data_IF_697463765153
#
_entry.id   IF_697463765153
#
_cell.length_a   1.000
_cell.length_b   1.000
_cell.length_c   1.000
_cell.angle_alpha   90.00
_cell.angle_beta   90.00
_cell.angle_gamma   90.00
#
_symmetry.space_group_name_H-M   'P 1'
#
loop_
_entity.id
_entity.type
_entity.pdbx_description
1 polymer ?
#
# COMPACT_ATOMS: atom_id res chain seq x y z
N UNK A 1 28.96 -3.19 3.19
CA UNK A 1 28.00 -2.60 3.89
C UNK A 1 27.42 -1.34 2.99
N UNK A 2 28.26 -0.95 1.74
CA UNK A 2 27.38 -0.03 1.38
C UNK A 2 25.64 -0.54 0.09
N UNK A 3 26.02 -1.60 -0.21
CA UNK A 3 25.66 -2.05 -1.17
C UNK A 3 23.84 -2.13 -0.45
N UNK A 4 24.06 -2.85 0.41
CA UNK A 4 22.52 -2.63 1.44
C UNK A 4 21.28 -1.85 1.43
N UNK A 5 22.87 -0.89 2.08
CA UNK A 5 22.12 0.36 2.24
C UNK A 5 21.63 1.60 1.12
N UNK A 6 22.08 1.42 -0.30
CA UNK A 6 21.67 1.71 -1.53
C UNK A 6 20.26 0.83 -1.12
N UNK A 7 20.05 -0.46 -1.00
CA UNK A 7 18.74 -1.53 -1.96
C UNK A 7 17.82 -0.66 -0.97
N UNK A 8 18.23 0.22 0.55
CA UNK A 8 16.77 0.40 1.45
C UNK A 8 16.40 1.32 0.98
N UNK A 9 17.46 2.56 0.38
CA UNK A 9 17.21 3.59 0.15
C UNK A 9 15.98 3.93 -0.82
N UNK A 10 16.46 3.46 -2.06
CA UNK A 10 15.89 2.89 -3.25
C UNK A 10 14.47 2.14 -3.03
N UNK A 11 14.46 1.69 -1.97
CA UNK A 11 12.81 0.50 -1.73
C UNK A 11 11.61 1.29 -1.97
N UNK A 12 11.19 1.25 -3.59
CA UNK A 12 9.79 1.58 -3.58
C UNK A 12 8.25 1.17 -3.10
N UNK A 13 7.63 1.98 -2.16
CA UNK A 13 6.72 1.55 -2.21
C UNK A 13 5.81 0.88 -2.94
N UNK A 14 5.45 0.81 -4.59
CA UNK A 14 5.08 -0.01 -5.50
C UNK A 14 5.34 -1.73 -5.27
N UNK A 15 6.38 -2.38 -4.44
CA UNK A 15 6.76 -3.64 -4.29
C UNK A 15 5.09 -3.84 -3.13
N UNK A 16 4.13 -3.37 -2.46
CA UNK A 16 3.29 -3.32 -2.17
C UNK A 16 1.90 -4.05 -3.43
N UNK A 17 2.37 -3.48 -4.65
CA UNK A 17 1.42 -4.63 -5.47
C UNK A 17 1.67 -5.54 -5.66
N UNK A 18 2.53 -6.89 -5.43
CA UNK A 18 2.41 -8.00 -5.06
C UNK A 18 1.92 -8.91 -4.26
N UNK A 19 1.74 -8.04 -2.88
CA UNK A 19 0.97 -8.59 -1.78
C UNK A 19 -0.58 -8.25 -2.20
N UNK A 20 -0.96 -6.87 -2.91
CA UNK A 20 -2.00 -6.78 -3.45
C UNK A 20 -2.54 -8.02 -4.27
N UNK A 21 -1.92 -7.78 -5.42
CA UNK A 21 -1.98 -8.65 -6.54
C UNK A 21 -2.35 -10.28 -5.93
N UNK A 22 -1.23 -11.04 -5.29
CA UNK A 22 -1.32 -11.98 -4.20
C UNK A 22 -2.42 -12.38 -3.93
N UNK A 23 -2.98 -11.11 -2.97
CA UNK A 23 -3.98 -11.18 -2.26
C UNK A 23 -5.16 -11.24 -2.88
N UNK A 24 -5.56 -10.81 -3.61
CA UNK A 24 -6.74 -11.00 -4.58
C UNK A 24 -7.06 -11.80 -5.30
N UNK A 25 -6.26 -12.52 -5.89
CA UNK A 25 -5.90 -13.54 -6.55
C UNK A 25 -5.98 -15.11 -5.27
N UNK A 26 -5.53 -15.03 -4.16
CA UNK A 26 -6.02 -15.59 -3.34
C UNK A 26 -7.25 -15.95 -3.03
N UNK A 27 -8.08 -14.60 -2.64
CA UNK A 27 -9.21 -14.44 -2.71
C UNK A 27 -10.23 -15.12 -3.48
N UNK A 28 -9.73 -14.84 -4.79
CA UNK A 28 -10.82 -14.63 -5.72
C UNK A 28 -10.60 -16.41 -6.05
N UNK A 29 -9.52 -16.92 -5.77
CA UNK A 29 -9.27 -18.55 -6.09
C UNK A 29 -10.39 -19.75 -5.07
N UNK A 30 -10.50 -18.40 -3.76
CA UNK A 30 -11.04 -19.34 -2.66
C UNK A 30 -12.86 -18.86 -2.55
N UNK A 31 -13.07 -17.56 -3.26
CA UNK A 31 -14.61 -17.58 -3.93
C UNK A 31 -15.09 -17.99 -4.81
N UNK A 32 -14.35 -18.91 -5.76
CA UNK A 32 -14.16 -19.52 -7.02
C UNK A 32 -14.59 -20.97 -6.39
N UNK A 33 -13.81 -21.57 -5.87
CA UNK A 33 -13.47 -23.07 -5.07
C UNK A 33 -15.19 -22.97 -4.51
N UNK A 34 -15.51 -22.11 -3.75
CA UNK A 34 -16.92 -22.10 -3.06
C UNK A 34 -18.05 -22.38 -3.78
N UNK A 35 -17.75 -21.53 -5.12
CA UNK A 35 -19.21 -21.34 -5.50
C UNK A 35 -19.41 -22.68 -6.41
N UNK A 36 -18.44 -23.27 -7.08
CA UNK A 36 -18.23 -24.62 -7.93
C UNK A 36 -18.02 -25.65 -7.09
N UNK A 37 -17.23 -25.59 -5.65
CA UNK A 37 -16.54 -26.88 -4.92
C UNK A 37 -15.69 -28.01 -5.24
N UNK A 38 -15.03 -26.66 -5.66
CA UNK A 38 -13.22 -27.00 -6.41
C UNK A 38 -12.66 -27.06 -5.33
N UNK A 39 -12.25 -28.66 -4.52
CA UNK A 39 -11.03 -29.26 -3.54
C UNK A 39 -9.70 -28.28 -3.66
N UNK A 40 -9.51 -28.61 -5.48
CA UNK A 40 -8.45 -28.48 -6.04
C UNK A 40 -7.61 -26.67 -5.44
N UNK A 41 -8.45 -25.99 -5.61
CA UNK A 41 -8.82 -24.46 -5.57
C UNK A 41 -8.72 -24.13 -3.77
N UNK A 42 -9.20 -25.19 -3.10
CA UNK A 42 -8.90 -24.99 -1.76
C UNK A 42 -7.61 -24.95 -1.75
N UNK A 43 -7.49 -25.85 -1.83
CA UNK A 43 -5.73 -25.91 -1.53
C UNK A 43 -4.42 -25.14 -1.79
N UNK A 44 -4.92 -24.66 -3.28
CA UNK A 44 -4.55 -23.27 -3.68
C UNK A 44 -4.55 -22.10 -3.16
N UNK A 45 -5.74 -21.96 -2.24
CA UNK A 45 -6.19 -20.69 -1.50
C UNK A 45 -5.16 -20.85 0.09
N UNK A 46 -5.16 -22.21 0.51
CA UNK A 46 -4.47 -22.24 1.83
C UNK A 46 -3.20 -22.33 1.72
N UNK A 47 -2.24 -22.99 0.20
CA UNK A 47 -0.69 -22.53 0.21
C UNK A 47 -0.63 -20.80 0.01
N UNK A 48 -1.73 -20.48 -1.11
CA UNK A 48 -1.27 -19.00 -1.20
C UNK A 48 -1.87 -17.97 -0.41
N UNK A 49 -1.96 -18.19 0.73
CA UNK A 49 -2.55 -17.05 2.12
C UNK A 49 -1.14 -17.09 3.06
N UNK A 50 -0.72 -18.11 3.74
CA UNK A 50 0.51 -17.70 4.35
C UNK A 50 1.46 -17.40 3.36
N UNK A 51 1.79 -17.89 2.19
CA UNK A 51 2.67 -17.22 1.33
C UNK A 51 2.61 -15.52 1.36
N UNK A 52 1.38 -14.92 1.22
CA UNK A 52 1.08 -14.04 0.87
C UNK A 52 1.21 -12.59 1.88
N UNK A 53 0.79 -13.64 3.53
CA UNK A 53 1.19 -13.23 4.80
C UNK A 53 2.82 -13.18 5.44
N UNK A 54 3.63 -14.30 4.31
CA UNK A 54 5.14 -13.98 4.72
C UNK A 54 5.30 -12.94 3.90
N UNK A 55 5.03 -12.97 2.38
CA UNK A 55 5.64 -11.54 1.45
C UNK A 55 5.21 -10.38 2.11
N UNK A 56 3.75 -10.10 2.67
CA UNK A 56 3.61 -9.19 2.99
C UNK A 56 5.07 -8.38 4.59
N UNK A 57 5.54 -9.13 5.20
CA UNK A 57 6.60 -8.88 6.13
C UNK A 57 7.91 -8.63 5.17
N UNK A 58 8.14 -9.65 4.39
CA UNK A 58 9.23 -9.43 3.44
C UNK A 58 9.22 -8.10 3.17
N UNK A 59 8.25 -7.51 1.98
CA UNK A 59 7.84 -6.16 2.44
C UNK A 59 8.17 -4.70 2.93
N UNK A 60 7.36 -5.37 3.75
CA UNK A 60 7.04 -4.03 5.36
C UNK A 60 8.49 -3.96 6.03
N UNK A 61 9.27 -4.78 6.30
CA UNK A 61 10.54 -4.86 6.56
C UNK A 61 11.28 -3.51 6.33
N UNK A 62 12.10 -3.74 4.84
CA UNK A 62 12.54 -3.00 4.75
C UNK A 62 11.63 -2.02 4.39
N UNK A 63 10.89 -1.60 4.25
CA UNK A 63 9.99 -0.50 3.96
C UNK A 63 9.59 0.23 5.26
N UNK A 64 9.60 -0.58 6.67
CA UNK A 64 9.68 -0.02 7.78
C UNK A 64 11.16 0.64 8.04
N UNK A 65 12.52 -0.10 7.89
CA UNK A 65 14.25 0.34 7.75
C UNK A 65 13.86 1.93 6.80
N UNK A 66 13.69 2.08 6.01
CA UNK A 66 13.57 2.67 5.15
C UNK A 66 12.80 4.50 5.74
N UNK A 67 11.45 3.95 6.17
CA UNK A 67 10.79 4.81 6.92
C UNK A 67 11.91 5.63 8.48
N UNK A 68 12.53 4.84 8.85
CA UNK A 68 13.12 4.94 9.98
C UNK A 68 14.98 5.58 9.39
N UNK A 69 15.50 5.21 8.60
CA UNK A 69 16.58 5.58 8.36
C UNK A 69 16.77 6.56 7.11
N UNK A 70 15.82 6.37 6.35
CA UNK A 70 15.26 7.53 5.12
C UNK A 70 14.67 8.30 5.46
N UNK A 71 14.37 9.24 6.38
CA UNK A 71 12.76 9.99 6.02
C UNK A 71 12.64 10.86 5.32
N UNK A 72 13.73 11.47 5.27
CA UNK A 72 13.81 13.03 4.25
C UNK A 72 13.57 12.26 2.56
N UNK A 73 14.00 11.35 1.93
CA UNK A 73 13.64 11.00 0.85
C UNK A 73 12.37 10.17 0.99
N UNK A 74 11.84 9.84 1.93
CA UNK A 74 10.39 9.04 2.00
C UNK A 74 9.55 10.23 1.75
N UNK A 75 9.71 11.56 2.45
CA UNK A 75 8.91 12.70 2.79
C UNK A 75 8.95 13.18 0.85
N UNK A 76 9.99 13.24 0.67
CA UNK A 76 10.29 13.74 -1.13
C UNK A 76 9.43 12.79 -1.90
N UNK A 77 10.08 11.51 -1.86
CA UNK A 77 8.80 10.71 -2.50
C UNK A 77 7.61 10.87 -2.15
N UNK A 78 6.97 10.57 -1.12
CA UNK A 78 5.52 11.28 -0.71
C UNK A 78 4.86 12.34 -1.35
N UNK A 79 5.65 13.70 -1.58
CA UNK A 79 4.78 15.26 -2.39
C UNK A 79 5.25 14.66 -3.85
N UNK A 80 6.25 13.42 -4.51
CA UNK A 80 5.94 13.41 -5.56
C UNK A 80 4.76 12.81 -6.48
N UNK A 81 3.89 13.65 -7.27
CA UNK A 81 2.85 13.08 -7.66
C UNK A 81 2.78 11.96 -8.16
N UNK A 82 3.53 11.06 -8.43
CA UNK A 82 3.81 9.53 -9.17
C UNK A 82 3.72 8.63 -8.25
N UNK A 83 5.41 9.22 -7.71
CA UNK A 83 5.53 7.97 -6.03
C UNK A 83 4.57 8.37 -5.25
N UNK A 84 3.83 9.49 -5.02
CA UNK A 84 3.17 9.96 -3.19
C UNK A 84 1.51 8.95 -3.51
N UNK A 85 1.34 8.61 -4.79
CA UNK A 85 0.30 7.38 -4.96
C UNK A 85 0.56 6.12 -4.74
N UNK A 86 1.66 5.55 -5.07
CA UNK A 86 2.04 4.24 -3.78
C UNK A 86 1.90 4.25 -2.52
N UNK A 87 1.88 4.99 -1.91
CA UNK A 87 1.95 5.51 -0.26
C UNK A 87 0.68 4.41 0.28
N UNK A 88 -0.77 4.50 -0.69
CA UNK A 88 -1.99 4.33 -0.39
C UNK A 88 -1.74 2.28 -0.35
N UNK A 89 -0.99 2.05 -1.04
CA UNK A 89 -1.11 1.05 -1.59
C UNK A 89 -0.57 -0.14 -0.56
N UNK A 90 0.08 0.14 0.83
CA UNK A 90 0.28 -0.09 2.14
C UNK A 90 -1.33 -0.69 2.64
N UNK A 91 -1.99 0.21 2.92
CA UNK A 91 -3.29 -0.26 3.39
C UNK A 91 -4.16 -0.93 2.48
N UNK A 92 -3.57 -0.59 1.02
CA UNK A 92 -4.88 -1.82 0.26
C UNK A 92 -4.02 -3.18 0.69
N UNK A 93 -2.84 -3.48 0.46
CA UNK A 93 -2.15 -4.69 0.50
C UNK A 93 -2.83 -4.99 1.89
N UNK A 94 -2.65 -4.35 3.04
CA UNK A 94 -3.64 -4.87 4.42
C UNK A 94 -4.74 -5.35 4.09
N UNK A 95 -5.58 -4.94 3.68
CA UNK A 95 -6.84 -4.99 3.36
C UNK A 95 -7.38 -6.44 2.46
N UNK A 96 -6.53 -6.50 1.31
CA UNK A 96 -6.05 -7.64 0.65
C UNK A 96 -6.00 -8.77 1.53
N UNK A 97 -4.69 -8.76 2.55
CA UNK A 97 -4.76 -9.48 3.77
C UNK A 97 -5.44 -10.38 4.48
N UNK A 98 -6.62 -8.91 5.07
CA UNK A 98 -7.37 -9.35 5.83
C UNK A 98 -8.81 -9.88 5.35
N UNK A 99 -9.27 -10.09 3.94
CA UNK A 99 -9.93 -10.54 3.28
C UNK A 99 -9.16 -12.41 3.72
N UNK A 100 -8.17 -12.50 3.28
CA UNK A 100 -7.50 -13.99 2.87
C UNK A 100 -7.87 -14.30 4.78
N UNK A 101 -7.30 -13.69 5.53
CA UNK A 101 -7.04 -14.42 6.76
C UNK A 101 -8.31 -14.40 7.63
N UNK A 102 -9.39 -13.69 7.00
CA UNK A 102 -10.78 -13.75 7.25
C UNK A 102 -11.31 -15.59 6.51
N UNK A 103 -11.10 -15.59 5.19
CA UNK A 103 -11.33 -16.80 4.62
C UNK A 103 -10.53 -17.84 5.55
N UNK A 104 -9.38 -17.98 5.72
CA UNK A 104 -8.48 -18.93 6.38
C UNK A 104 -8.54 -18.67 7.99
N UNK A 105 -9.73 -18.11 8.58
CA UNK A 105 -10.86 -18.30 10.04
C UNK A 105 -9.54 -17.68 11.06
N UNK A 106 -8.58 -17.01 10.59
CA UNK A 106 -8.08 -16.40 11.59
C UNK A 106 -8.62 -14.43 11.67
N UNK A 107 -10.05 -14.53 12.38
CA UNK A 107 -10.66 -13.49 12.61
C UNK A 107 -10.05 -12.35 13.65
N UNK A 108 -9.65 -12.77 14.65
CA UNK A 108 -8.84 -11.75 15.04
C UNK A 108 -7.53 -11.32 14.39
N UNK A 109 -6.81 -11.79 13.80
CA UNK A 109 -5.62 -11.23 12.72
C UNK A 109 -6.41 -10.01 11.42
N UNK A 110 -7.23 -10.71 11.40
CA UNK A 110 -8.57 -9.99 9.96
C UNK A 110 -8.71 -8.65 10.00
N UNK A 111 -9.70 -8.95 11.29
CA UNK A 111 -9.97 -7.63 11.74
C UNK A 111 -8.88 -6.45 12.52
N UNK A 112 -7.48 -6.72 13.09
CA UNK A 112 -6.48 -6.18 13.07
C UNK A 112 -6.09 -5.46 12.15
N UNK A 113 -5.67 -6.16 10.80
CA UNK A 113 -5.41 -5.90 9.24
C UNK A 113 -6.23 -5.04 8.66
N UNK A 114 -7.55 -5.71 8.68
CA UNK A 114 -8.33 -4.71 8.42
C UNK A 114 -8.93 -3.36 9.08
N UNK A 115 -8.76 -2.65 10.29
CA UNK A 115 -9.10 -1.86 11.12
C UNK A 115 -7.49 -0.96 10.34
N UNK A 116 -5.88 -1.37 10.28
CA UNK A 116 -5.07 -0.48 10.34
C UNK A 116 -5.23 -0.73 8.88
N UNK A 117 -5.42 -1.38 7.81
CA UNK A 117 -5.80 -0.96 6.27
C UNK A 117 -6.23 0.16 6.01
N UNK A 118 -7.02 0.27 6.63
CA UNK A 118 -8.26 1.05 6.52
C UNK A 118 -7.84 2.56 6.88
N UNK A 119 -7.29 2.62 7.92
CA UNK A 119 -7.09 3.86 8.53
C UNK A 119 -5.88 4.31 7.73
N UNK A 120 -4.79 3.49 7.30
CA UNK A 120 -3.88 3.82 6.73
C UNK A 120 -4.27 4.48 5.39
N UNK A 121 -5.22 3.52 4.56
CA UNK A 121 -5.49 4.13 3.15
C UNK A 121 -6.17 5.34 2.80
N UNK A 122 -7.25 5.87 4.31
CA UNK A 122 -7.98 6.43 4.45
C UNK A 122 -6.77 8.29 4.52
N UNK A 123 -5.94 7.95 5.64
CA UNK A 123 -5.24 8.80 6.31
C UNK A 123 -4.06 9.33 4.99
N UNK A 124 -3.65 8.31 4.65
CA UNK A 124 -2.45 8.55 3.06
C UNK A 124 -3.45 9.02 2.09
N UNK A 125 -4.35 8.50 1.79
CA UNK A 125 -4.75 9.22 0.55
C UNK A 125 -5.06 10.88 0.78
N UNK A 126 -6.17 10.61 1.74
CA UNK A 126 -6.36 12.19 2.13
C UNK A 126 -5.73 13.24 2.37
N UNK A 127 -3.90 13.06 2.94
CA UNK A 127 -2.77 13.43 2.30
C UNK A 127 -2.37 13.91 1.26
N UNK A 128 -2.17 12.92 0.42
CA UNK A 128 -1.62 13.03 -1.08
C UNK A 128 -2.85 13.91 -1.59
N UNK A 129 -3.88 13.92 -1.41
CA UNK A 129 -5.19 14.97 -2.18
C UNK A 129 -5.08 16.13 -1.65
N UNK A 130 -4.52 16.52 -0.44
CA UNK A 130 -4.33 17.94 0.26
C UNK A 130 -3.01 18.24 -0.58
N UNK A 131 -1.43 17.60 -0.48
CA UNK A 131 -0.44 18.49 -0.88
C UNK A 131 -0.86 18.52 -2.73
N UNK A 132 -0.94 17.32 -2.81
CA UNK A 132 -1.36 17.62 -4.62
C UNK A 132 -2.21 18.98 -5.36
N UNK A 133 -3.48 19.05 -4.39
CA UNK A 133 -4.11 20.30 -4.42
C UNK A 133 -3.71 21.69 -4.35
N UNK A 134 -2.82 21.72 -3.24
CA UNK A 134 -1.87 23.21 -2.84
C UNK A 134 -0.66 23.94 -3.52
N UNK A 135 -0.41 22.07 -4.10
CA UNK A 135 0.90 22.66 -4.73
C UNK A 135 0.64 23.05 -6.47
N UNK A 136 -0.72 22.19 -7.00
CA UNK A 136 -1.53 22.83 -7.95
C UNK A 136 -2.12 24.25 -8.31
N UNK A 137 -2.31 24.76 -7.06
CA UNK A 137 -2.91 25.95 -6.50
C UNK A 137 -1.63 27.16 -6.58
N UNK A 138 -0.48 26.77 -6.03
CA UNK A 138 0.57 27.41 -5.75
C UNK A 138 1.46 27.78 -6.99
N UNK A 139 1.53 26.29 -7.67
CA UNK A 139 2.12 27.02 -9.55
C UNK A 139 1.18 27.69 -10.75
N UNK A 140 -0.09 27.72 -10.18
CA UNK A 140 -1.00 28.69 -11.02
C UNK A 140 -0.69 30.17 -10.76
N UNK A 141 -0.51 30.37 -9.34
CA UNK A 141 0.16 31.83 -8.62
C UNK A 141 0.51 31.96 -9.38
N UNK A 142 1.95 31.48 -9.15
CA UNK A 142 3.44 31.76 -9.75
C UNK A 142 3.10 31.83 -11.60
N UNK A 143 2.21 31.35 -12.16
CA UNK A 143 2.08 31.37 -13.80
C UNK A 143 1.28 33.05 -13.91
N UNK A 144 0.67 32.99 -12.97
CA UNK A 144 -0.39 34.39 -13.71
C UNK A 144 -0.10 35.57 -12.54
N UNK A 145 1.25 36.03 -12.37
CA UNK A 145 0.95 37.39 -11.26
C UNK A 145 0.18 38.12 -11.30
N UNK A 146 -0.81 38.15 -12.61
CA UNK A 146 -1.35 39.42 -12.67
C UNK A 146 -2.72 39.54 -12.19
N UNK A 147 -3.06 38.72 -11.09
CA UNK A 147 -4.59 39.16 -10.09
C UNK A 147 -4.00 39.53 -8.66
N UNK A 148 -3.14 40.32 -8.88
CA UNK A 148 -2.90 40.67 -7.50
C UNK A 148 -3.62 42.14 -7.54
N UNK A 149 -4.73 42.51 -7.07
CA UNK A 149 -5.23 43.30 -6.40
C UNK A 149 -5.42 44.39 -7.90
N UNK A 150 -7.02 44.59 -7.93
CA UNK A 150 -7.72 45.76 -8.78
C UNK A 150 -9.24 46.08 -8.14
N UNK A 151 -9.47 46.34 -6.70
CA UNK A 151 -10.48 47.00 -6.30
C UNK A 151 -11.47 46.29 -5.79
#
# INVERSE_FOLDING_TARGET
MQGFRNTIEKFSTSWFAIIMGTGVFASSTFLIAKIYNLTLLYSLFYILTPLNFILFFVVLVPWIMRLLWFKEEMIEDFKDPIKGNFFYMLGIGMLALSTNLYFYRLYSVAYVFWILGAFSMIILQIALMFLTFTDSYFMNLSKHPEFHFSG
#
